data_IF_924239007472
#
_entry.id   IF_924239007472
#
_cell.length_a   1.000
_cell.length_b   1.000
_cell.length_c   1.000
_cell.angle_alpha   90.00
_cell.angle_beta   90.00
_cell.angle_gamma   90.00
#
_symmetry.space_group_name_H-M   'P 1'
#
loop_
_entity.id
_entity.type
_entity.pdbx_description
1 polymer ?
#
# COMPACT_ATOMS: atom_id res chain seq x y z
N UNK A 1 -7.28 -22.14 0.38
CA UNK A 1 -6.23 -21.43 0.80
C UNK A 1 -6.06 -19.95 0.04
N UNK A 2 -6.50 -18.93 0.00
CA UNK A 2 -5.92 -17.23 -0.35
C UNK A 2 -4.82 -16.66 -0.25
N UNK A 3 -4.33 -16.11 -1.12
CA UNK A 3 -3.04 -15.64 -1.38
C UNK A 3 -3.12 -14.31 -1.40
N UNK A 4 -2.08 -13.74 -0.96
CA UNK A 4 -2.35 -11.92 -1.05
C UNK A 4 -0.57 -12.09 -2.16
N UNK A 5 -0.74 -11.26 -2.65
CA UNK A 5 0.44 -10.69 -3.42
C UNK A 5 0.86 -9.39 -3.84
N UNK A 6 1.40 -8.41 -4.40
CA UNK A 6 2.12 -7.29 -4.57
C UNK A 6 1.15 -6.75 -6.02
N UNK A 7 0.74 -5.88 -5.95
CA UNK A 7 0.44 -5.00 -7.13
C UNK A 7 2.21 -4.03 -7.39
N UNK A 8 2.58 -3.76 -8.20
CA UNK A 8 3.56 -3.63 -8.94
C UNK A 8 3.41 -1.76 -8.41
N UNK A 9 4.56 -0.65 -7.70
CA UNK A 9 3.84 0.77 -8.04
C UNK A 9 4.06 1.44 -9.20
N UNK A 10 3.18 1.96 -10.15
CA UNK A 10 2.82 2.07 -11.24
C UNK A 10 2.27 3.56 -10.84
N UNK A 11 3.24 4.65 -11.63
CA UNK A 11 3.34 5.75 -11.88
C UNK A 11 1.58 6.74 -12.23
N UNK A 12 0.93 5.50 -12.86
CA UNK A 12 -0.45 5.77 -13.85
C UNK A 12 -1.55 5.26 -13.12
N UNK A 13 -1.28 4.59 -11.99
CA UNK A 13 -2.10 4.06 -10.78
C UNK A 13 -2.35 5.14 -10.02
N UNK A 14 -3.49 5.97 -9.87
CA UNK A 14 -3.58 7.58 -9.07
C UNK A 14 -4.81 7.03 -8.51
N UNK A 15 -5.11 8.02 -7.17
CA UNK A 15 -6.34 8.72 -6.55
C UNK A 15 -6.09 9.76 -6.67
N UNK A 16 -7.24 10.50 -6.50
CA UNK A 16 -7.60 11.84 -6.41
C UNK A 16 -8.45 12.28 -5.72
N UNK A 17 -8.60 13.36 -5.39
CA UNK A 17 -10.29 13.93 -5.00
C UNK A 17 -11.25 14.23 -6.41
N UNK A 18 -12.54 13.66 -6.28
CA UNK A 18 -13.10 14.08 -7.40
C UNK A 18 -13.99 15.77 -7.28
N UNK A 19 -14.03 16.20 -8.23
CA UNK A 19 -14.22 17.80 -7.88
C UNK A 19 -15.63 18.00 -8.38
N UNK A 20 -16.45 16.59 -8.43
CA UNK A 20 -17.95 16.99 -8.88
C UNK A 20 -18.83 16.35 -7.74
N UNK A 21 -18.44 15.25 -7.34
CA UNK A 21 -19.12 14.45 -7.15
C UNK A 21 -18.85 14.25 -5.54
N UNK A 22 -19.56 14.26 -4.30
CA UNK A 22 -19.64 14.64 -3.23
C UNK A 22 -20.30 13.41 -2.26
N UNK A 23 -19.35 12.71 -1.27
CA UNK A 23 -20.31 11.96 -0.68
C UNK A 23 -21.59 12.68 0.34
N UNK A 24 -22.22 11.98 1.60
CA UNK A 24 -23.17 12.04 2.22
C UNK A 24 -22.89 13.32 3.01
N UNK A 25 -21.62 13.89 3.55
CA UNK A 25 -21.10 14.25 4.75
C UNK A 25 -20.58 15.75 3.60
N UNK A 26 -20.77 15.68 2.38
CA UNK A 26 -20.43 17.02 1.17
C UNK A 26 -18.43 17.23 1.17
N UNK A 27 -18.35 16.11 1.20
CA UNK A 27 -16.16 15.67 1.07
C UNK A 27 -16.23 15.43 -0.33
N UNK A 28 -15.13 15.97 -0.84
CA UNK A 28 -15.15 14.79 -2.16
C UNK A 28 -14.99 13.43 -2.12
N UNK A 29 -15.74 12.58 -2.72
CA UNK A 29 -15.28 11.24 -3.19
C UNK A 29 -13.89 11.47 -3.70
N UNK A 30 -13.41 9.95 -3.66
CA UNK A 30 -11.79 9.22 -4.48
C UNK A 30 -12.45 9.17 -5.54
N UNK A 31 -11.58 9.52 -6.72
CA UNK A 31 -11.67 9.11 -8.12
C UNK A 31 -10.29 7.78 -8.45
N UNK A 32 -10.48 6.93 -8.73
CA UNK A 32 -9.47 5.83 -8.67
C UNK A 32 -9.08 5.73 -10.49
N UNK A 33 -8.14 6.13 -10.64
CA UNK A 33 -7.51 5.21 -11.82
C UNK A 33 -6.66 3.96 -11.55
N UNK A 34 -7.20 2.99 -11.32
CA UNK A 34 -5.99 1.66 -10.63
C UNK A 34 -6.32 0.49 -11.85
N UNK A 35 -5.27 -0.15 -12.42
CA UNK A 35 -5.44 -1.58 -13.29
C UNK A 35 -4.55 -2.23 -12.07
N UNK A 36 -4.62 -3.47 -12.44
CA UNK A 36 -4.04 -5.11 -12.44
C UNK A 36 -3.29 -4.75 -13.78
N UNK A 37 -1.67 -5.29 -14.03
CA UNK A 37 -1.15 -5.41 -15.35
C UNK A 37 -0.96 -6.99 -15.14
N UNK A 38 0.00 -7.48 -16.90
CA UNK A 38 0.44 -9.05 -16.63
C UNK A 38 1.10 -9.31 -15.16
N UNK A 39 1.75 -8.80 -14.87
CA UNK A 39 2.83 -9.27 -13.80
C UNK A 39 1.59 -9.71 -12.77
N UNK A 40 0.06 -9.06 -12.11
CA UNK A 40 -0.14 -9.11 -11.35
C UNK A 40 -1.39 -10.60 -11.90
N UNK A 41 -1.79 -10.68 -12.76
CA UNK A 41 -2.67 -11.16 -13.30
C UNK A 41 -1.76 -13.00 -13.39
N UNK A 42 -0.39 -12.83 -13.85
CA UNK A 42 0.39 -13.96 -13.93
C UNK A 42 1.28 -14.41 -11.94
N UNK A 43 0.92 -13.64 -11.35
CA UNK A 43 1.24 -13.59 -9.96
C UNK A 43 -0.10 -14.65 -9.12
N UNK A 44 -1.04 -14.45 -9.75
CA UNK A 44 -2.23 -15.07 -9.05
C UNK A 44 -2.53 -16.34 -9.75
N UNK A 45 -2.33 -16.58 -11.05
CA UNK A 45 -2.00 -18.27 -11.34
C UNK A 45 -1.24 -19.21 -10.60
N UNK A 46 -0.01 -18.03 -10.33
CA UNK A 46 1.30 -18.92 -9.69
C UNK A 46 0.68 -19.42 -8.49
N UNK A 47 0.41 -18.27 -7.43
CA UNK A 47 0.02 -18.24 -6.15
C UNK A 47 -1.13 -19.62 -6.03
N UNK A 48 -2.19 -19.72 -6.81
CA UNK A 48 -2.84 -20.91 -6.65
C UNK A 48 -2.44 -22.30 -7.31
N UNK A 49 -1.39 -22.37 -8.04
CA UNK A 49 -0.40 -23.72 -8.17
C UNK A 49 0.29 -23.83 -7.25
N UNK A 50 1.03 -22.79 -6.44
CA UNK A 50 2.30 -23.21 -5.25
C UNK A 50 1.35 -23.43 -4.19
N UNK A 51 0.06 -23.05 -3.90
CA UNK A 51 -1.41 -23.50 -2.99
C UNK A 51 -1.64 -24.78 -3.19
N UNK A 52 -1.81 -25.23 -4.10
CA UNK A 52 -2.06 -26.74 -4.80
C UNK A 52 -0.91 -27.45 -3.83
N UNK A 53 0.04 -27.08 -4.60
CA UNK A 53 1.32 -27.77 -4.63
C UNK A 53 1.83 -28.12 -2.70
N UNK A 54 1.96 -27.35 -2.44
CA UNK A 54 1.70 -26.84 -0.87
C UNK A 54 0.58 -27.94 0.02
N UNK A 55 -0.59 -27.93 -0.57
CA UNK A 55 -1.56 -28.62 0.14
C UNK A 55 -1.66 -30.42 -0.16
N UNK A 56 -1.03 -30.80 -1.60
CA UNK A 56 -1.04 -32.27 -2.20
C UNK A 56 0.43 -32.44 -0.96
N UNK A 57 1.30 -31.65 -1.20
CA UNK A 57 2.58 -32.30 -0.67
C UNK A 57 2.34 -32.52 1.39
N UNK A 58 1.25 -31.82 1.80
CA UNK A 58 0.95 -31.89 2.89
C UNK A 58 -0.19 -33.15 3.15
N UNK A 59 -0.74 -33.52 2.15
CA UNK A 59 -1.35 -35.13 1.92
C UNK A 59 -3.06 -34.75 1.74
N UNK A 60 -3.42 -33.48 1.70
CA UNK A 60 -4.62 -33.68 1.11
C UNK A 60 -4.77 -33.96 -0.25
N UNK A 61 -5.88 -34.47 -0.44
CA UNK A 61 -6.66 -34.76 -1.61
C UNK A 61 -7.41 -34.12 -2.80
N UNK A 62 -7.57 -34.50 -3.74
CA UNK A 62 -8.79 -33.77 -4.65
C UNK A 62 -8.58 -31.85 -4.54
N UNK A 63 -7.33 -31.67 -4.65
CA UNK A 63 -7.00 -29.93 -4.23
C UNK A 63 -7.34 -29.54 -5.94
N UNK A 64 -8.00 -28.24 -5.80
CA UNK A 64 -8.75 -27.60 -6.47
C UNK A 64 -8.52 -26.59 -6.38
N UNK A 65 -7.90 -25.59 -7.91
CA UNK A 65 -7.73 -24.52 -7.95
C UNK A 65 -8.87 -23.77 -8.29
N UNK A 66 -8.93 -22.36 -7.48
CA UNK A 66 -9.22 -21.14 -7.92
C UNK A 66 -9.35 -20.19 -8.19
N UNK A 67 -9.05 -19.27 -9.50
CA UNK A 67 -8.88 -17.71 -9.92
C UNK A 67 -9.77 -17.19 -10.22
N UNK A 68 -10.90 -16.44 -8.77
CA UNK A 68 -11.92 -15.67 -8.46
C UNK A 68 -11.73 -14.26 -9.48
N UNK A 69 -12.74 -13.87 -9.62
CA UNK A 69 -12.35 -11.75 -10.03
C UNK A 69 -12.09 -10.99 -9.04
N UNK A 70 -11.21 -10.45 -9.32
CA UNK A 70 -10.51 -9.31 -8.62
C UNK A 70 -10.62 -7.99 -9.13
N UNK A 71 -11.18 -7.23 -7.86
CA UNK A 71 -10.82 -5.48 -8.41
C UNK A 71 -9.54 -5.41 -7.24
N UNK A 72 -8.84 -3.72 -8.00
CA UNK A 72 -7.85 -3.17 -6.64
C UNK A 72 -8.95 -2.53 -5.57
N UNK A 73 -8.46 -3.10 -4.34
CA UNK A 73 -9.30 -2.42 -2.61
C UNK A 73 -9.67 -3.48 -2.24
N UNK A 74 -9.94 -4.61 -2.78
CA UNK A 74 -10.80 -5.86 -2.30
C UNK A 74 -9.48 -6.22 -1.15
N UNK A 75 -8.56 -6.02 -0.99
CA UNK A 75 -7.53 -6.97 -0.28
C UNK A 75 -7.27 -5.64 0.78
N UNK A 76 -8.44 -4.70 0.91
CA UNK A 76 -7.93 -3.45 1.97
C UNK A 76 -6.55 -3.42 2.43
N UNK A 77 -5.62 -2.88 1.34
CA UNK A 77 -4.67 -2.79 1.60
C UNK A 77 -3.81 -1.54 1.18
N UNK A 78 -4.82 -0.55 1.20
CA UNK A 78 -4.63 0.21 0.07
C UNK A 78 -3.18 1.04 0.56
N UNK A 79 -1.83 1.91 -0.51
CA UNK A 79 -0.54 2.05 -0.35
C UNK A 79 -0.36 2.98 -0.97
N UNK A 80 0.66 3.56 -0.82
CA UNK A 80 1.85 4.79 -1.36
C UNK A 80 1.10 5.92 -2.22
N UNK A 81 -0.33 6.33 -1.62
CA UNK A 81 -0.57 7.69 -2.10
C UNK A 81 0.30 9.42 -1.39
N UNK A 82 1.01 8.70 -0.28
CA UNK A 82 1.84 9.72 -0.52
C UNK A 82 3.28 9.27 -0.02
N UNK A 83 3.69 8.45 -0.80
CA UNK A 83 5.18 7.56 -0.41
C UNK A 83 6.07 8.30 0.07
N UNK A 84 6.93 7.92 0.67
CA UNK A 84 8.23 7.89 1.02
C UNK A 84 9.41 8.11 -0.11
N UNK A 85 10.39 8.60 0.01
CA UNK A 85 11.45 8.48 -0.91
C UNK A 85 12.73 9.36 -0.79
N UNK A 86 13.67 9.35 -1.66
CA UNK A 86 15.36 10.05 -1.52
C UNK A 86 14.71 11.38 -1.99
N UNK A 87 13.98 11.80 -3.02
CA UNK A 87 13.88 12.93 -3.65
C UNK A 87 12.51 13.79 -3.23
N UNK A 88 12.84 14.38 -3.04
CA UNK A 88 11.29 15.56 -3.02
C UNK A 88 10.37 15.72 -4.51
N UNK A 89 11.23 15.51 -5.96
CA UNK A 89 10.34 15.39 -7.05
C UNK A 89 9.98 14.58 -7.25
N UNK A 90 10.22 13.71 -6.63
CA UNK A 90 9.68 11.93 -6.70
C UNK A 90 8.94 11.65 -5.75
N UNK A 91 8.45 12.17 -4.45
CA UNK A 91 8.17 11.55 -3.41
C UNK A 91 7.04 12.72 -2.36
N UNK A 92 6.76 12.03 -1.33
CA UNK A 92 5.68 13.21 -1.12
C UNK A 92 6.39 13.27 0.05
N UNK A 93 7.26 12.19 0.91
CA UNK A 93 7.58 12.13 2.23
C UNK A 93 8.95 11.69 2.07
N UNK A 94 9.81 12.70 3.05
CA UNK A 94 11.61 11.91 3.29
C UNK A 94 11.44 10.82 3.86
N UNK A 95 12.46 10.19 4.36
CA UNK A 95 12.94 8.51 4.82
C UNK A 95 12.61 8.80 6.24
N UNK A 96 11.83 10.25 6.79
CA UNK A 96 11.40 9.65 8.06
C UNK A 96 9.81 10.15 8.50
N UNK A 97 9.02 9.83 6.96
CA UNK A 97 7.62 9.98 7.17
C UNK A 97 7.48 11.48 7.19
N UNK A 98 7.97 12.38 6.94
CA UNK A 98 7.86 14.19 7.53
C UNK A 98 7.68 14.23 5.73
N UNK A 99 6.70 15.18 5.50
CA UNK A 99 6.40 16.04 4.28
C UNK A 99 7.55 17.16 4.17
N UNK A 100 8.34 16.69 3.11
CA UNK A 100 9.14 17.72 2.31
C UNK A 100 9.02 19.22 2.23
N UNK A 101 7.91 19.77 1.97
CA UNK A 101 7.35 21.18 2.12
C UNK A 101 6.72 21.41 3.17
N UNK A 102 6.34 20.59 4.03
CA UNK A 102 5.90 20.87 5.69
C UNK A 102 6.55 20.09 6.56
N UNK A 103 7.43 20.40 7.06
CA UNK A 103 8.64 19.79 8.03
C UNK A 103 7.84 19.27 9.48
N UNK A 104 6.72 20.14 9.83
CA UNK A 104 6.33 19.80 11.03
C UNK A 104 5.13 18.93 10.65
N UNK A 105 4.95 18.26 9.16
CA UNK A 105 3.52 17.31 9.47
C UNK A 105 4.35 15.90 8.69
N UNK A 106 3.67 14.97 9.23
CA UNK A 106 4.09 13.35 8.89
C UNK A 106 2.90 12.59 8.64
N UNK A 107 3.14 11.54 7.92
CA UNK A 107 2.05 10.75 7.18
C UNK A 107 2.83 9.16 7.54
N UNK A 108 2.12 8.56 8.51
CA UNK A 108 2.60 7.23 8.92
C UNK A 108 1.64 6.09 8.75
N UNK A 109 0.76 6.10 8.07
CA UNK A 109 0.04 5.06 7.66
C UNK A 109 0.25 4.62 6.06
N UNK A 110 -0.87 3.76 5.51
CA UNK A 110 -0.06 2.89 4.10
C UNK A 110 -0.29 4.04 3.04
N UNK A 111 -0.32 5.40 3.21
CA UNK A 111 -0.28 6.49 2.27
C UNK A 111 1.60 6.33 2.18
N UNK A 112 2.12 5.53 2.89
CA UNK A 112 3.41 6.17 3.60
C UNK A 112 4.52 5.27 2.62
N UNK A 113 4.08 4.04 2.30
CA UNK A 113 4.11 2.84 2.06
C UNK A 113 5.20 3.05 0.07
N UNK A 114 6.43 2.59 -0.12
CA UNK A 114 6.45 2.30 -1.32
C UNK A 114 6.37 1.49 -2.40
N UNK A 115 5.74 0.46 -1.42
CA UNK A 115 5.56 -0.91 -2.31
C UNK A 115 4.37 -1.57 -1.10
N UNK A 116 3.18 -2.34 -1.53
CA UNK A 116 2.56 -2.95 -1.14
C UNK A 116 2.76 -4.09 -0.49
N UNK A 117 4.01 -4.68 -0.73
CA UNK A 117 4.37 -6.14 -0.53
C UNK A 117 3.29 -7.24 -0.33
N UNK A 118 3.24 -8.45 0.03
CA UNK A 118 2.68 -9.83 -0.07
C UNK A 118 1.93 -9.68 1.24
N UNK A 119 2.51 -9.10 2.24
CA UNK A 119 2.01 -9.38 3.94
C UNK A 119 0.86 -8.45 4.50
N UNK A 120 0.28 -8.83 5.14
CA UNK A 120 -0.48 -7.68 6.38
C UNK A 120 0.60 -6.93 6.48
N UNK A 121 0.40 -5.42 6.77
CA UNK A 121 1.30 -4.23 6.65
C UNK A 121 0.97 -3.82 7.85
N UNK A 122 0.51 -4.00 9.15
CA UNK A 122 -0.14 -3.08 9.96
C UNK A 122 1.25 -3.12 10.81
N UNK A 123 2.08 -3.75 11.39
CA UNK A 123 2.97 -4.03 12.02
C UNK A 123 4.42 -3.11 11.49
N UNK A 124 4.35 -3.27 9.83
CA UNK A 124 5.38 -2.25 9.61
C UNK A 124 4.77 -1.12 9.70
N UNK A 125 3.30 -0.64 9.53
CA UNK A 125 2.95 0.66 10.19
C UNK A 125 3.15 1.32 11.41
N UNK A 126 3.12 0.15 12.36
CA UNK A 126 3.87 0.89 13.48
C UNK A 126 4.77 1.08 13.73
N UNK A 127 5.94 0.22 13.35
CA UNK A 127 7.38 0.40 13.18
C UNK A 127 7.41 1.60 12.85
N UNK A 128 6.88 1.84 11.66
CA UNK A 128 7.21 3.47 10.81
C UNK A 128 6.93 4.11 11.48
N UNK A 129 5.82 4.43 12.18
CA UNK A 129 5.54 5.62 13.57
C UNK A 129 6.29 5.56 14.41
N UNK A 130 6.81 4.45 14.81
CA UNK A 130 7.43 4.33 15.95
C UNK A 130 9.11 5.82 15.83
N UNK A 131 8.85 5.22 14.46
CA UNK A 131 10.61 6.06 13.96
C UNK A 131 10.11 7.11 13.67
N UNK A 132 9.08 7.74 12.63
CA UNK A 132 8.53 9.07 12.67
C UNK A 132 8.80 10.05 14.27
N UNK A 133 7.76 9.39 14.91
CA UNK A 133 7.60 9.74 16.26
C UNK A 133 8.43 10.29 17.21
N UNK A 134 9.67 9.67 17.22
CA UNK A 134 11.49 9.55 17.50
C UNK A 134 11.56 10.70 16.84
N UNK A 135 11.69 10.78 15.55
CA UNK A 135 12.70 11.78 15.05
C UNK A 135 11.41 13.54 15.01
N UNK A 136 10.74 13.39 15.01
CA UNK A 136 9.70 14.68 15.35
C UNK A 136 9.88 15.16 16.88
N UNK A 137 9.69 14.32 17.78
CA UNK A 137 10.41 14.63 18.47
C UNK A 137 12.01 15.36 19.06
N UNK A 138 12.89 14.51 18.30
CA UNK A 138 14.30 15.10 18.70
C UNK A 138 14.29 16.55 17.52
N UNK A 139 13.73 16.87 16.36
CA UNK A 139 13.66 17.65 15.10
C UNK A 139 12.85 18.58 16.35
N UNK A 140 11.88 18.38 17.00
CA UNK A 140 11.14 20.05 17.66
C UNK A 140 12.17 20.49 18.96
N UNK A 141 12.74 19.36 19.72
CA UNK A 141 13.61 20.06 20.56
C UNK A 141 14.49 20.01 20.28
N UNK A 142 15.47 20.14 18.86
CA UNK A 142 16.57 20.84 18.54
C UNK A 142 16.17 22.51 17.97
N UNK A 143 15.00 22.62 18.00
CA UNK A 143 14.23 23.95 17.28
C UNK A 143 14.20 23.70 15.24
N UNK A 144 14.05 22.29 14.86
CA UNK A 144 14.21 22.46 13.27
C UNK A 144 12.42 22.63 13.25
N UNK A 145 11.83 22.31 14.04
CA UNK A 145 10.27 22.03 13.69
C UNK A 145 9.12 23.34 14.24
#
# INVERSE_FOLDING_TARGET
MTGFGEMLPHHDNTIRLDRERKDKWGLPVLAMDVAMRANELAMRKDMAADAAEMLEAAGVKDVKMHDNDYAPGKGIHEMGTARMGRDRKSSVLNQHNQVWDAPNIYVTDGACMTSSACVNPSLTYMALTARAADHAVRELKAGNL
#
